data_IF_412923413236
#
_entry.id   IF_412923413236
#
_cell.length_a   1.000
_cell.length_b   1.000
_cell.length_c   1.000
_cell.angle_alpha   90.00
_cell.angle_beta   90.00
_cell.angle_gamma   90.00
#
_symmetry.space_group_name_H-M   'P 1'
#
loop_
_entity.id
_entity.type
_entity.pdbx_description
1 polymer ?
#
# COMPACT_ATOMS: atom_id res chain seq x y z
N UNK A 1 -5.53 13.40 5.45
CA UNK A 1 -6.79 12.57 4.79
C UNK A 1 -6.49 10.80 5.91
N UNK A 2 -5.84 10.52 6.10
CA UNK A 2 -5.37 9.17 7.23
C UNK A 2 -4.85 9.66 8.17
N UNK A 3 -5.17 9.75 9.38
CA UNK A 3 -4.84 10.21 10.69
C UNK A 3 -4.88 8.55 11.76
N UNK A 4 -3.98 8.47 11.89
CA UNK A 4 -3.52 7.65 13.41
C UNK A 4 -3.20 8.00 14.52
N UNK A 5 -3.60 8.50 15.53
CA UNK A 5 -3.63 8.66 16.78
C UNK A 5 -3.71 7.35 18.04
N UNK A 6 -2.29 7.53 18.59
CA UNK A 6 -2.12 6.62 19.52
C UNK A 6 -2.19 4.94 19.48
N UNK A 7 -2.14 4.65 18.04
CA UNK A 7 -2.41 3.37 17.84
C UNK A 7 -2.07 1.91 18.93
N UNK A 8 -2.04 1.33 19.80
CA UNK A 8 -1.61 0.34 19.72
C UNK A 8 -2.50 -1.02 19.74
N UNK A 9 -1.56 -2.03 19.35
CA UNK A 9 -2.18 -3.74 18.93
C UNK A 9 -1.25 -4.66 18.97
N UNK A 10 -1.75 -5.76 19.78
CA UNK A 10 -1.75 -7.18 20.50
C UNK A 10 -2.39 -8.26 19.79
N UNK A 11 -1.36 -9.01 19.61
CA UNK A 11 -1.62 -10.48 18.91
C UNK A 11 -1.75 -11.51 20.17
N UNK A 12 -2.54 -11.83 21.13
CA UNK A 12 -2.94 -12.38 22.49
C UNK A 12 -1.96 -11.14 23.03
N UNK A 13 -0.71 -11.98 23.89
CA UNK A 13 0.49 -11.48 24.77
C UNK A 13 1.09 -10.61 24.09
N UNK A 14 1.99 -10.71 22.87
CA UNK A 14 2.49 -9.73 22.18
C UNK A 14 2.43 -8.58 21.44
N UNK A 15 2.88 -7.09 21.95
CA UNK A 15 2.45 -6.28 21.22
C UNK A 15 3.20 -5.98 20.27
N UNK A 16 2.34 -5.13 19.15
CA UNK A 16 3.08 -5.32 17.94
C UNK A 16 2.91 -4.22 17.18
N UNK A 17 2.23 -3.19 17.60
CA UNK A 17 2.16 -1.88 17.72
C UNK A 17 2.14 -1.43 18.94
N UNK A 18 2.98 -0.18 19.36
CA UNK A 18 3.07 0.85 20.55
C UNK A 18 2.79 2.22 20.28
N UNK A 19 1.76 2.77 20.37
CA UNK A 19 1.68 4.17 20.41
C UNK A 19 2.25 4.64 19.43
N UNK A 20 1.27 4.17 18.32
CA UNK A 20 1.87 4.72 16.69
C UNK A 20 0.80 5.92 15.92
N UNK A 21 1.49 7.19 16.24
CA UNK A 21 0.45 8.40 15.72
C UNK A 21 1.52 8.67 14.79
N UNK A 22 0.73 9.23 13.38
CA UNK A 22 1.17 9.72 12.31
C UNK A 22 0.04 10.25 11.47
N UNK A 23 -0.01 11.17 10.19
CA UNK A 23 -0.76 11.41 9.35
C UNK A 23 -0.50 11.03 8.46
N UNK A 24 -1.46 11.36 7.00
CA UNK A 24 -0.92 11.20 5.81
C UNK A 24 -1.92 12.36 4.96
N UNK A 25 -1.69 13.45 4.49
CA UNK A 25 -2.01 14.77 3.99
C UNK A 25 -2.61 13.79 2.40
N UNK A 26 -3.64 14.56 2.13
CA UNK A 26 -4.05 14.41 0.62
C UNK A 26 -3.27 14.37 -0.30
N UNK A 27 -2.90 13.71 -1.06
CA UNK A 27 -2.00 13.96 -2.66
C UNK A 27 -0.50 13.74 -1.65
N UNK A 28 -0.56 13.23 -0.43
CA UNK A 28 0.90 13.04 0.01
C UNK A 28 1.09 11.38 -0.07
N UNK A 29 2.49 11.48 -0.30
CA UNK A 29 3.22 9.72 -0.20
C UNK A 29 4.34 9.34 1.03
N UNK A 30 3.64 8.85 1.74
CA UNK A 30 4.21 8.61 2.62
C UNK A 30 4.95 7.29 2.48
N UNK A 31 6.14 6.71 2.95
CA UNK A 31 7.01 5.97 2.70
C UNK A 31 7.47 4.87 4.59
N UNK A 32 7.10 3.65 4.76
CA UNK A 32 7.09 3.59 6.02
C UNK A 32 8.33 1.90 5.75
N UNK A 33 9.28 2.69 6.40
CA UNK A 33 10.29 1.33 6.33
C UNK A 33 10.83 0.92 7.86
N UNK A 34 11.53 0.33 8.13
CA UNK A 34 11.73 -0.69 8.82
C UNK A 34 12.29 -2.37 8.63
N UNK A 35 12.97 -2.35 9.50
CA UNK A 35 13.54 -4.18 9.66
C UNK A 35 12.12 -4.99 9.58
N UNK A 36 12.40 -6.29 9.38
CA UNK A 36 11.24 -7.19 8.90
C UNK A 36 10.42 -7.55 10.92
N UNK A 37 9.53 -7.37 10.64
CA UNK A 37 8.59 -7.89 12.26
C UNK A 37 8.66 -6.15 12.71
N UNK A 38 9.13 -5.45 12.16
CA UNK A 38 8.73 -3.90 13.02
C UNK A 38 7.29 -3.72 13.23
N UNK A 39 6.05 -4.31 12.68
CA UNK A 39 4.49 -3.89 12.32
C UNK A 39 4.25 -3.08 11.30
N UNK A 40 5.26 -2.70 10.51
CA UNK A 40 4.77 -1.98 8.96
C UNK A 40 3.67 -2.47 8.58
N UNK A 41 3.85 -3.95 8.20
CA UNK A 41 1.80 -4.55 7.28
C UNK A 41 1.05 -4.13 8.64
N UNK A 42 1.27 -4.86 9.65
CA UNK A 42 0.46 -4.47 10.33
C UNK A 42 -0.52 -3.00 10.87
N UNK A 43 0.66 -2.36 10.84
CA UNK A 43 0.06 -0.55 10.88
C UNK A 43 -0.68 -0.90 9.42
N UNK A 44 -0.13 -0.89 8.17
CA UNK A 44 -1.31 -0.98 7.06
C UNK A 44 -2.47 -1.61 6.75
N UNK A 45 -2.32 -2.81 7.28
CA UNK A 45 -3.59 -3.02 7.58
C UNK A 45 -4.51 -2.86 9.00
N UNK A 46 -4.34 -2.39 10.01
CA UNK A 46 -5.17 -0.97 10.67
C UNK A 46 -5.70 -0.24 9.58
N UNK A 47 -5.38 0.39 8.85
CA UNK A 47 -5.24 1.51 8.32
C UNK A 47 -6.54 1.16 6.82
N UNK A 48 -6.86 0.16 6.85
CA UNK A 48 -7.91 -0.44 5.87
C UNK A 48 -9.03 -1.09 6.75
N UNK A 49 -8.76 -1.56 8.48
CA UNK A 49 -9.55 -2.31 9.28
C UNK A 49 -9.72 -3.97 8.67
N UNK A 50 -8.43 -4.06 8.29
CA UNK A 50 -8.02 -6.05 8.26
C UNK A 50 -7.56 -6.66 9.20
N UNK A 51 -6.94 -5.80 9.97
CA UNK A 51 -6.26 -5.65 11.35
C UNK A 51 -7.40 -5.16 12.30
N UNK A 52 -7.90 -5.09 12.95
CA UNK A 52 -8.12 -4.48 14.68
C UNK A 52 -7.17 -4.19 15.49
N UNK A 53 -7.25 -2.99 15.95
CA UNK A 53 -6.64 -2.36 17.17
C UNK A 53 -7.04 -2.41 18.56
N UNK A 54 -6.70 -2.30 19.23
CA UNK A 54 -6.92 -2.37 20.79
C UNK A 54 -7.46 -0.73 21.73
N UNK A 55 -5.70 -0.06 21.48
CA UNK A 55 -6.08 0.86 21.80
C UNK A 55 -5.86 2.44 20.80
N UNK A 56 -5.95 3.61 20.89
CA UNK A 56 -6.33 4.73 19.97
C UNK A 56 -7.06 4.60 18.79
N UNK A 57 -6.72 5.76 17.93
CA UNK A 57 -7.76 5.89 17.04
C UNK A 57 -6.85 5.78 15.52
N UNK A 58 -8.01 5.54 14.60
CA UNK A 58 -7.53 5.46 12.95
C UNK A 58 -8.87 5.70 12.45
N UNK A 59 -8.58 7.22 11.28
CA UNK A 59 -9.57 7.71 10.51
C UNK A 59 -8.60 7.90 9.04
N UNK A 60 -9.88 7.44 7.96
CA UNK A 60 -9.77 7.87 6.86
C UNK A 60 -10.88 8.59 6.21
N UNK A 61 -10.33 9.64 5.56
CA UNK A 61 -11.73 10.80 5.23
C UNK A 61 -12.42 10.96 6.25
N UNK A 62 -12.44 11.46 7.69
CA UNK A 62 -12.84 11.50 8.52
C UNK A 62 -14.19 10.07 9.19
N UNK A 63 -13.60 8.84 8.50
CA UNK A 63 -14.41 8.15 8.62
C UNK A 63 -13.78 6.98 9.88
N UNK A 64 -14.32 7.33 11.29
CA UNK A 64 -13.49 6.59 11.84
C UNK A 64 -13.33 4.54 11.86
N UNK A 65 -12.41 4.15 11.43
CA UNK A 65 -11.94 2.63 11.28
C UNK A 65 -12.16 1.80 12.83
N UNK A 66 -12.10 2.43 13.59
CA UNK A 66 -12.58 1.72 14.77
C UNK A 66 -13.38 1.42 15.45
N UNK A 67 -14.86 2.41 14.77
CA UNK A 67 -16.22 2.12 15.33
C UNK A 67 -16.83 1.28 15.15
N UNK A 68 -17.55 0.53 15.76
CA UNK A 68 -18.45 -1.03 15.38
C UNK A 68 -19.79 -0.57 14.42
N UNK A 69 -19.85 1.18 14.53
CA UNK A 69 -20.60 1.71 13.65
C UNK A 69 -20.53 1.71 11.91
N UNK A 70 -19.17 1.62 11.85
CA UNK A 70 -18.70 1.77 10.74
C UNK A 70 -18.88 0.75 9.52
N UNK A 71 -19.35 1.12 8.46
CA UNK A 71 -19.61 -0.39 7.34
C UNK A 71 -17.92 -0.48 6.51
N UNK A 72 -17.37 -1.01 7.50
CA UNK A 72 -16.07 -1.31 6.59
C UNK A 72 -15.94 -1.77 5.38
N UNK A 73 -16.93 -2.39 4.55
CA UNK A 73 -17.15 -2.41 3.22
C UNK A 73 -16.85 -1.20 2.38
N UNK A 74 -18.08 -0.14 3.06
CA UNK A 74 -17.73 1.22 2.17
C UNK A 74 -16.50 1.61 2.18
N UNK A 75 -16.06 1.68 3.45
CA UNK A 75 -14.72 2.27 3.75
C UNK A 75 -13.07 1.51 3.29
N UNK A 76 -13.47 0.42 3.00
CA UNK A 76 -12.67 -0.76 2.08
C UNK A 76 -12.51 -0.39 0.60
N UNK A 77 -14.51 0.31 0.92
CA UNK A 77 -14.36 0.28 -1.25
C UNK A 77 -13.66 1.48 -1.73
N UNK A 78 -13.15 2.50 -0.91
CA UNK A 78 -12.75 3.86 -0.94
C UNK A 78 -10.77 3.90 -0.91
N UNK A 79 -10.25 2.62 -0.51
CA UNK A 79 -9.23 2.54 -0.02
C UNK A 79 -8.54 1.45 -0.89
N UNK A 80 -7.65 1.42 -1.73
CA UNK A 80 -7.05 0.92 -2.63
C UNK A 80 -5.50 -0.10 -1.91
N UNK A 81 -5.93 -1.64 -1.55
CA UNK A 81 -5.01 -2.03 -1.05
C UNK A 81 -3.99 -2.80 -2.33
N UNK A 82 -3.05 -2.84 -2.36
CA UNK A 82 -1.64 -4.33 -2.81
C UNK A 82 -1.36 -4.65 -1.78
N UNK A 83 -1.34 -5.82 -1.66
CA UNK A 83 0.01 -6.98 -0.96
C UNK A 83 0.73 -7.33 -1.97
N UNK A 84 1.71 -7.56 -0.75
CA UNK A 84 2.66 -8.87 -1.38
C UNK A 84 2.51 -10.00 -2.24
N UNK A 85 1.47 -10.78 -2.23
CA UNK A 85 1.20 -11.61 -2.60
C UNK A 85 0.47 -11.42 -4.19
N UNK A 86 0.25 -10.42 -4.51
CA UNK A 86 -0.73 -10.07 -5.62
C UNK A 86 -2.59 -10.28 -5.17
N UNK A 87 -2.60 -11.70 -4.71
CA UNK A 87 -3.97 -11.99 -4.03
C UNK A 87 -5.42 -11.66 -5.07
N UNK A 88 -4.86 -12.02 -6.50
CA UNK A 88 -5.63 -12.08 -7.74
C UNK A 88 -6.72 -13.42 -7.26
N UNK A 89 -8.16 -13.07 -8.00
CA UNK A 89 -8.52 -14.73 -7.75
C UNK A 89 -8.21 -15.53 -9.07
N UNK A 90 -7.80 -16.56 -8.93
CA UNK A 90 -7.09 -17.46 -9.73
C UNK A 90 -7.91 -17.85 -11.12
N UNK A 91 -8.91 -17.98 -10.72
CA UNK A 91 -10.22 -18.60 -11.06
C UNK A 91 -10.95 -17.46 -12.19
N UNK A 92 -10.55 -16.79 -12.30
CA UNK A 92 -11.09 -15.35 -12.98
C UNK A 92 -10.11 -15.00 -14.16
N UNK A 93 -10.48 -14.16 -15.28
CA UNK A 93 -9.57 -13.42 -15.93
C UNK A 93 -8.91 -12.27 -15.24
N UNK A 94 -7.45 -11.60 -16.26
CA UNK A 94 -7.37 -10.77 -15.38
C UNK A 94 -8.51 -9.43 -15.82
N UNK A 95 -9.00 -9.18 -17.02
CA UNK A 95 -10.37 -8.57 -16.76
C UNK A 95 -11.48 -8.63 -15.80
N UNK A 96 -11.31 -9.84 -15.84
CA UNK A 96 -13.19 -10.28 -14.61
C UNK A 96 -12.02 -9.33 -12.90
N UNK A 97 -11.30 -10.08 -12.73
CA UNK A 97 -10.87 -9.58 -11.72
C UNK A 97 -10.85 -7.72 -11.24
N UNK A 98 -10.82 -7.26 -12.49
CA UNK A 98 -10.64 -5.61 -12.19
C UNK A 98 -12.79 -5.37 -12.35
N UNK A 99 -13.14 -6.22 -12.80
CA UNK A 99 -14.91 -5.99 -13.09
C UNK A 99 -15.20 -6.58 -11.96
N UNK A 100 -15.24 -7.49 -10.89
CA UNK A 100 -15.74 -8.27 -9.64
C UNK A 100 -16.09 -6.70 -8.98
N UNK A 101 -15.31 -6.50 -8.33
CA UNK A 101 -15.52 -5.46 -7.39
C UNK A 101 -16.15 -4.03 -7.73
N UNK A 102 -15.92 -3.80 -9.03
CA UNK A 102 -16.75 -2.57 -9.55
C UNK A 102 -17.93 -2.81 -9.74
N UNK A 103 -18.63 -4.10 -10.06
CA UNK A 103 -20.08 -4.43 -10.36
C UNK A 103 -20.67 -4.95 -8.54
N UNK A 104 -20.14 -5.45 -8.07
CA UNK A 104 -20.64 -6.24 -6.94
C UNK A 104 -21.06 -5.16 -5.32
N UNK A 105 -19.61 -4.60 -5.76
CA UNK A 105 -19.62 -3.46 -4.74
C UNK A 105 -19.84 -2.38 -4.46
N UNK A 106 -19.91 -1.35 -6.24
CA UNK A 106 -20.15 -0.40 -6.97
C UNK A 106 -21.66 -0.36 -7.61
N UNK A 107 -22.14 -1.42 -7.80
CA UNK A 107 -23.42 -1.52 -8.59
C UNK A 107 -22.98 -0.58 -10.26
N UNK A 108 -21.73 -0.99 -10.84
CA UNK A 108 -21.52 -0.52 -12.34
C UNK A 108 -21.97 -1.35 -13.20
N UNK A 109 -22.22 -0.70 -13.90
CA UNK A 109 -22.90 -1.30 -15.29
C UNK A 109 -21.80 -2.32 -15.57
N UNK A 110 -21.70 -3.49 -16.31
CA UNK A 110 -20.81 -4.54 -16.71
C UNK A 110 -19.96 -3.69 -17.58
N UNK A 111 -20.74 -3.09 -18.67
CA UNK A 111 -19.95 -2.54 -20.05
C UNK A 111 -19.28 -1.38 -19.28
N UNK A 112 -19.35 -0.65 -18.58
CA UNK A 112 -18.90 0.44 -18.08
C UNK A 112 -17.52 0.43 -17.15
N UNK A 113 -17.91 -1.18 -16.54
CA UNK A 113 -16.63 -1.43 -16.24
C UNK A 113 -15.85 -2.37 -17.02
N UNK A 114 -16.16 -2.98 -17.70
CA UNK A 114 -14.98 -3.95 -18.73
C UNK A 114 -13.93 -2.49 -19.60
N UNK A 115 -14.93 -1.31 -20.05
CA UNK A 115 -14.37 -0.26 -20.76
C UNK A 115 -13.56 0.42 -19.73
N UNK A 116 -13.51 1.07 -18.44
CA UNK A 116 -12.75 1.21 -17.13
C UNK A 116 -11.53 0.44 -17.18
N UNK A 117 -12.36 -0.98 -16.92
CA UNK A 117 -10.98 -1.95 -16.89
C UNK A 117 -9.96 -2.30 -17.99
N UNK A 118 -10.36 -2.24 -19.43
CA UNK A 118 -9.55 -2.23 -20.12
C UNK A 118 -8.82 -0.66 -20.66
N UNK A 119 -9.19 0.60 -19.95
CA UNK A 119 -8.24 1.57 -19.94
C UNK A 119 -6.99 1.35 -18.45
N UNK A 120 -7.44 0.92 -17.57
CA UNK A 120 -6.29 0.72 -16.24
C UNK A 120 -4.98 -0.49 -16.75
N UNK A 121 -5.70 -1.09 -17.86
CA UNK A 121 -4.75 -2.25 -18.39
C UNK A 121 -3.94 -1.57 -19.13
N UNK A 122 -4.28 -0.58 -20.08
CA UNK A 122 -3.62 0.01 -21.22
C UNK A 122 -2.58 0.90 -19.90
N UNK A 123 -2.94 1.84 -18.75
CA UNK A 123 -2.30 2.77 -18.24
C UNK A 123 -1.38 1.32 -17.09
N UNK A 124 -1.68 0.08 -17.10
CA UNK A 124 -0.28 -0.36 -16.64
C UNK A 124 0.92 -1.42 -17.30
N UNK A 125 0.30 -1.25 -19.00
CA UNK A 125 0.87 -2.12 -19.98
C UNK A 125 0.05 -3.00 -19.92
N UNK A 126 -0.59 -3.70 -19.90
CA UNK A 126 -1.41 -5.28 -19.70
C UNK A 126 -2.78 -5.17 -21.05
N UNK A 127 -3.02 -4.18 -21.57
CA UNK A 127 -4.27 -4.16 -22.43
C UNK A 127 -3.92 -5.53 -22.83
N UNK A 128 -3.21 -6.27 -23.76
CA UNK A 128 -3.31 -7.19 -24.18
C UNK A 128 -3.28 -8.84 -23.29
N UNK A 129 -3.13 -8.75 -22.06
CA UNK A 129 -3.60 -9.70 -21.09
C UNK A 129 -4.76 -9.95 -20.50
N UNK A 130 -5.84 -8.94 -21.00
CA UNK A 130 -7.18 -8.60 -20.46
C UNK A 130 -7.72 -10.25 -20.12
N UNK A 131 -7.93 -11.13 -21.69
CA UNK A 131 -8.45 -12.77 -21.30
C UNK A 131 -7.67 -13.46 -20.68
N UNK A 132 -6.05 -13.28 -20.67
CA UNK A 132 -5.47 -13.99 -19.41
C UNK A 132 -5.51 -14.25 -17.92
N UNK A 133 -5.51 -15.77 -17.87
CA UNK A 133 -5.45 -15.94 -15.84
C UNK A 133 -4.20 -15.65 -15.28
N UNK A 134 -4.49 -14.56 -14.14
CA UNK A 134 -3.23 -14.98 -13.54
C UNK A 134 -2.21 -15.80 -13.78
N UNK A 135 -2.04 -17.01 -13.26
CA UNK A 135 -1.13 -17.94 -13.67
C UNK A 135 -0.49 -17.68 -14.72
N UNK A 136 -1.01 -17.33 -16.05
CA UNK A 136 -0.24 -17.01 -17.21
C UNK A 136 0.62 -15.83 -17.39
N UNK A 137 0.65 -15.14 -16.19
CA UNK A 137 1.05 -13.64 -16.15
C UNK A 137 2.85 -13.89 -15.18
N UNK A 138 3.82 -13.21 -15.52
CA UNK A 138 4.44 -12.73 -14.64
C UNK A 138 4.91 -12.13 -13.43
N UNK A 139 5.22 -12.58 -12.11
CA UNK A 139 5.03 -11.96 -10.74
C UNK A 139 4.77 -10.33 -11.07
N UNK A 140 5.63 -9.39 -11.54
CA UNK A 140 5.15 -8.19 -12.42
C UNK A 140 4.38 -7.86 -12.58
N UNK A 141 3.91 -8.58 -13.44
CA UNK A 141 2.46 -8.67 -14.35
C UNK A 141 0.91 -8.47 -13.60
N UNK A 142 1.50 -9.90 -12.52
CA UNK A 142 0.11 -9.67 -11.82
C UNK A 142 0.03 -8.70 -10.40
N UNK A 143 1.27 -8.72 -10.52
CA UNK A 143 1.47 -6.88 -9.62
C UNK A 143 0.74 -5.45 -10.13
N UNK A 144 1.02 -5.93 -11.51
CA UNK A 144 0.41 -4.55 -11.69
C UNK A 144 -1.20 -4.62 -12.20
N UNK A 145 -1.48 -5.85 -12.41
CA UNK A 145 -2.84 -6.21 -12.44
C UNK A 145 -4.00 -5.85 -11.37
N UNK A 146 -2.65 -6.05 -10.13
CA UNK A 146 -3.52 -6.05 -8.79
C UNK A 146 -3.51 -4.19 -8.25
N UNK A 147 -2.52 -3.85 -8.86
CA UNK A 147 -2.59 -1.71 -8.76
C UNK A 147 -3.77 -1.75 -9.53
N UNK A 148 -4.05 -2.23 -11.01
CA UNK A 148 -5.22 -1.75 -12.03
C UNK A 148 -6.16 -2.33 -11.27
N UNK A 149 -6.27 -3.68 -10.67
CA UNK A 149 -7.73 -3.98 -10.23
C UNK A 149 -8.13 -2.78 -8.51
N UNK A 150 -6.96 -2.45 -7.91
CA UNK A 150 -7.29 -1.52 -6.66
C UNK A 150 -7.52 0.02 -7.33
N UNK A 151 -7.01 0.63 -8.32
CA UNK A 151 -7.91 1.65 -9.24
C UNK A 151 -8.79 1.35 -9.77
N UNK A 152 -9.68 0.62 -10.30
CA UNK A 152 -11.02 0.40 -10.73
C UNK A 152 -11.67 1.05 -9.24
N UNK A 153 -11.57 0.79 -8.46
CA UNK A 153 -12.72 0.96 -7.52
C UNK A 153 -12.89 2.65 -7.01
N UNK A 154 -11.80 3.11 -7.60
CA UNK A 154 -11.71 4.74 -7.79
C UNK A 154 -11.36 5.13 -6.23
N UNK A 155 -10.32 4.66 -5.80
CA UNK A 155 -10.15 4.87 -4.59
C UNK A 155 -9.55 6.49 -3.86
N UNK A 156 -9.98 6.76 -3.24
CA UNK A 156 -9.02 8.08 -2.25
C UNK A 156 -8.05 7.98 -1.79
N UNK A 157 -7.37 6.86 -1.40
CA UNK A 157 -6.02 6.37 -0.90
C UNK A 157 -5.35 5.28 -1.37
N UNK A 158 -4.56 5.04 -1.78
CA UNK A 158 -3.85 3.25 -2.03
C UNK A 158 -2.62 3.08 -1.34
N UNK A 159 -2.81 1.94 -0.67
CA UNK A 159 -1.89 0.70 0.95
C UNK A 159 -0.97 0.31 -0.54
N UNK A 160 0.04 0.04 0.04
CA UNK A 160 0.94 -0.72 -0.68
C UNK A 160 1.51 -1.45 0.62
N UNK A 161 1.68 -2.38 0.97
CA UNK A 161 1.98 -3.68 1.85
C UNK A 161 3.32 -4.32 0.66
N UNK A 162 4.52 -3.95 0.59
CA UNK A 162 5.88 -4.37 0.69
C UNK A 162 6.14 -5.51 -1.15
N UNK A 163 4.74 -4.25 -1.87
CA UNK A 163 4.46 -4.55 -3.63
C UNK A 163 5.54 -5.52 -4.54
N UNK A 164 6.63 -5.10 -4.07
CA UNK A 164 7.78 -5.66 -4.68
C UNK A 164 8.63 -7.19 -4.27
N UNK A 165 8.49 -7.03 -3.19
CA UNK A 165 9.81 -8.16 -1.98
C UNK A 165 8.83 -9.72 -2.84
N UNK A 166 8.20 -9.91 -3.29
CA UNK A 166 8.01 -11.05 -4.00
C UNK A 166 8.30 -11.46 -5.50
N UNK A 167 8.96 -10.53 -5.58
CA UNK A 167 9.34 -10.22 -6.93
C UNK A 167 10.85 -10.64 -7.51
N UNK A 168 11.03 -11.32 -8.44
CA UNK A 168 12.48 -11.31 -9.18
C UNK A 168 13.34 -9.32 -9.39
N UNK A 169 14.08 -9.26 -9.09
CA UNK A 169 14.46 -8.21 -9.14
C UNK A 169 14.61 -7.52 -10.91
N UNK A 170 14.19 -7.91 -12.04
CA UNK A 170 14.24 -7.78 -13.30
C UNK A 170 12.75 -6.91 -13.35
N UNK A 171 11.67 -7.63 -12.39
CA UNK A 171 10.27 -7.19 -12.40
C UNK A 171 9.86 -5.71 -11.65
N UNK A 172 10.99 -6.04 -10.61
CA UNK A 172 10.62 -4.85 -9.41
C UNK A 172 10.59 -3.58 -10.48
N UNK A 173 11.38 -3.11 -11.25
CA UNK A 173 11.42 -1.89 -12.06
C UNK A 173 10.28 -1.63 -12.47
N UNK A 174 9.21 -2.14 -13.16
CA UNK A 174 8.24 -2.10 -13.75
C UNK A 174 6.99 -1.57 -12.82
N UNK A 175 7.36 -2.33 -11.66
CA UNK A 175 6.03 -2.22 -10.69
C UNK A 175 6.01 -0.62 -10.06
N UNK A 176 7.48 -0.10 -9.58
CA UNK A 176 7.93 0.68 -9.13
C UNK A 176 7.43 1.98 -10.28
N UNK A 177 7.63 2.07 -11.61
CA UNK A 177 7.69 2.99 -12.72
C UNK A 177 6.02 2.99 -12.71
N UNK A 178 5.44 2.09 -12.29
CA UNK A 178 3.57 2.27 -12.44
C UNK A 178 3.05 3.05 -10.87
N UNK A 179 4.35 2.75 -9.51
CA UNK A 179 3.21 3.27 -8.42
C UNK A 179 4.10 5.17 -8.67
N UNK A 180 5.04 4.94 -9.14
CA UNK A 180 5.74 6.82 -9.38
C UNK A 180 4.84 7.21 -10.26
N UNK A 181 4.44 6.70 -11.24
CA UNK A 181 2.95 7.34 -12.46
C UNK A 181 1.76 8.13 -11.50
N UNK A 182 1.60 7.25 -10.35
CA UNK A 182 0.52 7.40 -9.75
C UNK A 182 1.18 8.52 -8.60
N UNK A 183 1.90 8.36 -7.85
CA UNK A 183 2.29 9.31 -7.01
C UNK A 183 2.59 10.90 -7.64
N UNK A 184 2.98 10.86 -9.16
CA UNK A 184 3.14 11.97 -9.71
C UNK A 184 1.67 12.44 -10.27
N UNK A 185 0.38 11.98 -10.44
CA UNK A 185 -0.89 12.26 -10.15
C UNK A 185 -1.30 12.78 -9.53
N UNK A 186 -0.35 12.73 -8.15
CA UNK A 186 -1.32 13.11 -6.69
C UNK A 186 -2.03 12.51 -6.34
N UNK A 187 -1.89 11.00 -6.42
CA UNK A 187 -2.24 10.07 -5.74
C UNK A 187 -1.74 10.34 -4.34
N UNK A 188 -2.79 9.88 -3.15
CA UNK A 188 -2.60 9.72 -2.06
C UNK A 188 -1.59 8.26 -1.80
N UNK A 189 -0.64 8.12 -0.98
CA UNK A 189 -0.19 7.04 -0.93
C UNK A 189 0.68 6.83 0.61
N UNK A 190 0.40 5.24 1.11
CA UNK A 190 0.84 4.94 2.05
C UNK A 190 1.93 3.42 1.77
N UNK A 191 3.17 3.44 1.51
CA UNK A 191 3.71 2.42 1.22
C UNK A 191 4.80 1.88 2.07
N UNK A 192 4.24 0.53 2.55
CA UNK A 192 5.49 -0.12 2.84
C UNK A 192 6.27 -0.97 2.31
N UNK A 193 7.67 -0.60 1.90
CA UNK A 193 8.65 -1.06 1.15
C UNK A 193 9.82 -1.01 1.96
N UNK A 194 11.17 -1.53 1.10
CA UNK A 194 12.39 -1.54 1.07
C UNK A 194 13.44 -0.76 -0.10
N UNK A 195 12.30 -0.37 -1.08
CA UNK A 195 13.10 0.31 -2.08
C UNK A 195 13.55 1.40 -1.99
N UNK A 196 14.88 1.88 -1.46
CA UNK A 196 14.63 3.19 -1.18
C UNK A 196 14.94 4.06 -1.85
N UNK A 197 15.23 3.91 -3.03
CA UNK A 197 15.32 4.40 -4.56
C UNK A 197 14.10 5.03 -4.51
N UNK A 198 12.79 4.30 -4.88
CA UNK A 198 11.66 4.46 -5.08
C UNK A 198 11.43 5.81 -3.59
N UNK A 199 11.46 5.42 -2.52
CA UNK A 199 11.75 6.18 -1.19
C UNK A 199 12.14 7.83 -1.42
N UNK A 200 13.41 7.42 -2.27
CA UNK A 200 13.81 9.22 -2.57
C UNK A 200 13.53 9.81 -3.54
N UNK A 201 12.69 9.09 -4.54
CA UNK A 201 11.98 9.56 -5.79
C UNK A 201 10.67 10.26 -5.48
N UNK A 202 10.19 10.01 -4.97
CA UNK A 202 8.55 10.66 -4.48
C UNK A 202 8.22 9.93 -3.63
N UNK A 203 8.84 10.17 -2.17
CA UNK A 203 8.07 10.15 -0.91
C UNK A 203 8.21 11.94 -0.52
N UNK A 204 6.97 12.39 0.03
CA UNK A 204 6.87 13.42 0.29
C UNK A 204 7.90 13.09 2.21
N UNK A 205 7.42 12.09 2.64
CA UNK A 205 8.01 11.95 3.82
C UNK A 205 8.02 10.32 4.23
N UNK A 206 8.87 9.85 5.10
CA UNK A 206 10.00 9.04 5.13
C UNK A 206 9.54 8.28 6.66
N UNK A 207 8.58 7.70 6.89
CA UNK A 207 8.85 7.25 8.43
C UNK A 207 9.41 5.48 8.71
N UNK A 208 10.23 5.71 9.74
CA UNK A 208 11.37 4.76 10.25
C UNK A 208 10.37 4.04 11.78
N UNK A 209 10.22 2.73 11.27
CA UNK A 209 9.34 1.94 12.38
C UNK A 209 10.60 1.06 12.97
N UNK A 210 10.86 0.36 14.46
CA UNK A 210 11.36 -0.04 14.98
C UNK A 210 10.32 -1.08 15.79
N UNK A 211 10.47 -2.12 16.42
CA UNK A 211 10.04 -2.68 17.67
C UNK A 211 8.58 -2.24 18.06
N UNK A 212 7.80 -2.06 16.75
CA UNK A 212 6.53 -1.87 17.10
C UNK A 212 6.29 -0.18 17.23
N UNK A 213 7.29 0.73 17.32
CA UNK A 213 7.17 2.45 17.61
C UNK A 213 7.79 3.01 16.06
N UNK A 214 7.53 3.90 16.35
CA UNK A 214 7.44 5.06 14.67
C UNK A 214 8.69 5.65 15.70
N UNK A 215 10.01 5.56 15.03
CA UNK A 215 11.35 5.92 16.03
C UNK A 215 11.66 7.16 15.59
N UNK A 216 11.59 7.63 14.16
CA UNK A 216 11.79 8.43 13.61
C UNK A 216 11.05 8.66 11.75
N UNK A 217 10.90 10.32 11.91
CA UNK A 217 9.36 10.57 10.31
C UNK A 217 10.17 12.11 9.89
N UNK A 218 10.65 12.10 8.84
CA UNK A 218 10.82 13.52 8.11
C UNK A 218 10.49 12.74 6.79
N UNK A 219 11.06 14.66 5.99
CA UNK A 219 11.58 14.26 4.23
C UNK A 219 12.99 13.50 4.41
N UNK A 220 12.35 12.69 2.96
CA UNK A 220 13.36 11.75 2.44
C UNK A 220 15.15 11.85 2.63
N UNK A 221 15.41 13.12 2.33
CA UNK A 221 16.79 13.84 2.47
C UNK A 221 17.06 13.67 3.47
N UNK A 222 16.43 14.06 4.41
CA UNK A 222 17.21 14.49 6.16
C UNK A 222 17.15 12.56 6.97
N UNK A 223 16.21 11.96 6.30
CA UNK A 223 15.59 10.81 6.82
C UNK A 223 17.42 9.52 6.32
N UNK A 224 17.46 9.63 5.21
CA UNK A 224 18.80 8.88 4.17
C UNK A 224 20.19 9.66 4.45
N UNK A 225 20.45 10.75 4.30
CA UNK A 225 21.70 11.74 4.43
C UNK A 225 22.23 12.06 5.58
N UNK A 226 21.36 12.64 6.50
CA UNK A 226 21.33 12.80 8.06
C UNK A 226 20.83 12.36 9.24
N UNK A 227 20.47 11.10 9.25
CA UNK A 227 19.18 10.77 10.19
C UNK A 227 20.21 10.44 11.40
N UNK A 228 18.88 11.48 12.55
CA UNK A 228 19.08 11.54 13.58
C UNK A 228 19.42 10.25 14.55
N UNK A 229 18.64 9.49 14.59
CA UNK A 229 18.92 8.23 15.17
C UNK A 229 19.73 7.12 15.05
N UNK A 230 20.15 6.43 16.02
CA UNK A 230 21.30 5.08 15.70
C UNK A 230 20.69 4.19 15.14
N UNK A 231 19.65 4.24 15.40
CA UNK A 231 19.02 2.88 14.81
C UNK A 231 18.19 3.20 13.61
N UNK A 232 18.57 4.32 12.91
CA UNK A 232 18.06 4.51 11.56
C UNK A 232 19.39 4.44 10.84
N UNK A 233 20.68 5.28 11.42
CA UNK A 233 21.80 4.88 11.37
C UNK A 233 22.04 3.46 10.93
N UNK A 234 22.22 2.73 11.66
CA UNK A 234 22.20 1.03 11.60
C UNK A 234 21.79 0.36 10.73
N UNK A 235 20.20 0.80 10.54
CA UNK A 235 19.32 0.34 9.85
C UNK A 235 19.61 0.42 7.62
N UNK A 236 19.98 1.28 7.90
CA UNK A 236 20.80 2.18 6.48
C UNK A 236 22.04 1.86 6.23
N UNK A 237 23.06 1.13 7.27
CA UNK A 237 24.51 0.85 6.81
C UNK A 237 23.81 -0.86 6.42
N UNK A 238 23.36 -1.20 7.10
CA UNK A 238 22.56 -2.42 5.90
C UNK A 238 21.99 -2.64 4.71
N UNK A 239 21.01 -1.84 5.10
CA UNK A 239 20.55 -1.92 2.86
C UNK A 239 21.74 -1.46 2.20
N UNK A 240 22.43 -0.79 2.30
CA UNK A 240 23.28 -0.02 1.55
C UNK A 240 24.69 -0.87 1.09
N UNK A 241 25.02 -1.90 2.15
CA UNK A 241 25.97 -2.53 2.13
C UNK A 241 25.62 -4.21 1.33
N UNK A 242 24.38 -4.09 1.13
CA UNK A 242 23.87 -5.16 0.89
C UNK A 242 23.31 -5.74 -1.31
N UNK A 243 23.94 -4.03 -1.94
CA UNK A 243 23.83 -3.91 -2.86
C UNK A 243 25.01 -3.33 -3.99
#
# INVERSE_FOLDING_TARGET
MITLEHVSKWYQSFQVLKDCSTEVAKGEVVVVCGPSGSGKSTLIKCVNGLEPFQEGSISVAGISVGDRKTDLTKLRARIGMVFQHFELFPHLTVMANLVLAQVKVLGRGRVESEQRGMKLLERVGLREHAAKFPGQLSGGQQQRVAIARALAMDPIAMLFDEPTSALDPEMVKEVLDTMVALAHEGMTMLCVTHEMGFARQVADRVIFMDQGEIVEAGPPARMFEDPHTDRLKLFLSQILRGH
#
